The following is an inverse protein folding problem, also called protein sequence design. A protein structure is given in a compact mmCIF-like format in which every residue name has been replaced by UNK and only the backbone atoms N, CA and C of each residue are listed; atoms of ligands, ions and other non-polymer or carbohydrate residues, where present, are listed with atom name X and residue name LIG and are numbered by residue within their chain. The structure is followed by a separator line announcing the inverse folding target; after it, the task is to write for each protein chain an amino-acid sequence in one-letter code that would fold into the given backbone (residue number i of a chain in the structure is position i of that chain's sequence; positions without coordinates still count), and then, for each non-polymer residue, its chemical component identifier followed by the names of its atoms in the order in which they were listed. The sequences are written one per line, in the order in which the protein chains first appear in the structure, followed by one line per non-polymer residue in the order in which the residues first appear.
data_IF_226292210386
#
_entry.id   IF_226292210386
#
_cell.length_a   1.000
_cell.length_b   1.000
_cell.length_c   1.000
_cell.angle_alpha   90.00
_cell.angle_beta   90.00
_cell.angle_gamma   90.00
#
_symmetry.space_group_name_H-M   'P 1'
#
loop_
_entity.id
_entity.type
_entity.pdbx_description
1 polymer ?
#
# COMPACT_ATOMS: atom_id res chain seq x y z
N UNK A 1 11.36 26.82 -51.82
CA UNK A 1 12.35 26.60 -50.93
C UNK A 1 12.50 25.35 -50.36
N UNK A 2 13.69 24.68 -49.94
CA UNK A 2 13.85 23.57 -50.22
C UNK A 2 13.18 22.71 -48.54
N UNK A 3 12.79 21.52 -48.46
CA UNK A 3 12.59 20.90 -47.39
C UNK A 3 13.66 20.08 -46.96
N UNK A 4 14.25 20.75 -45.87
CA UNK A 4 14.70 20.03 -44.88
C UNK A 4 14.78 18.66 -44.20
N UNK A 5 14.68 17.54 -45.18
CA UNK A 5 14.71 16.49 -44.28
C UNK A 5 15.54 16.23 -43.30
N UNK A 6 15.07 16.58 -42.47
CA UNK A 6 15.98 15.68 -40.82
C UNK A 6 15.64 14.44 -40.62
N UNK A 7 17.10 14.05 -41.25
CA UNK A 7 17.38 12.42 -40.92
C UNK A 7 17.35 11.96 -39.72
N UNK A 8 16.81 12.01 -38.65
CA UNK A 8 16.73 11.72 -37.53
C UNK A 8 18.13 10.06 -37.34
N UNK A 9 19.08 9.88 -37.76
CA UNK A 9 19.78 9.12 -37.30
C UNK A 9 20.43 9.34 -36.03
N UNK A 10 19.20 8.78 -34.93
CA UNK A 10 19.35 8.61 -33.60
C UNK A 10 21.29 7.75 -33.07
N UNK A 11 21.39 8.25 -32.02
CA UNK A 11 23.10 7.71 -31.30
C UNK A 11 22.47 6.51 -30.84
N UNK A 12 22.81 5.12 -30.46
CA UNK A 12 22.27 3.99 -29.52
C UNK A 12 22.63 4.28 -28.18
N UNK A 13 22.56 5.56 -28.01
CA UNK A 13 22.36 6.09 -26.38
C UNK A 13 21.33 7.29 -26.22
N UNK A 14 20.23 6.85 -26.35
CA UNK A 14 19.55 8.51 -25.44
C UNK A 14 19.84 8.71 -24.48
N UNK A 15 20.05 9.63 -23.98
CA UNK A 15 20.91 9.99 -22.68
C UNK A 15 19.24 10.88 -21.84
N UNK A 16 19.32 11.42 -21.00
CA UNK A 16 18.10 12.22 -20.46
C UNK A 16 18.08 13.20 -21.04
N UNK A 17 19.41 14.14 -21.25
CA UNK A 17 19.86 15.25 -21.32
C UNK A 17 19.66 15.53 -22.81
N UNK A 18 19.61 14.62 -23.25
CA UNK A 18 19.07 14.95 -24.89
C UNK A 18 18.06 14.99 -25.11
N UNK A 19 16.72 14.71 -24.54
CA UNK A 19 15.00 15.13 -24.04
C UNK A 19 14.95 16.30 -23.50
N UNK A 20 16.42 17.21 -22.97
CA UNK A 20 15.87 18.30 -22.52
C UNK A 20 16.01 19.47 -23.77
N UNK A 21 16.37 18.90 -24.72
CA UNK A 21 16.72 19.99 -26.34
C UNK A 21 15.96 19.86 -26.76
N UNK A 22 14.80 18.61 -27.15
CA UNK A 22 13.91 18.67 -27.95
C UNK A 22 12.42 19.08 -27.88
N UNK A 23 12.23 20.59 -28.80
CA UNK A 23 10.99 21.47 -28.58
C UNK A 23 9.51 20.55 -28.67
N UNK A 24 8.94 20.53 -27.45
CA UNK A 24 7.86 19.46 -27.22
C UNK A 24 6.57 19.64 -28.26
N UNK A 25 6.69 19.44 -29.28
CA UNK A 25 5.51 19.92 -30.34
C UNK A 25 4.61 17.99 -30.16
N UNK A 26 3.51 18.29 -29.99
CA UNK A 26 2.63 16.88 -30.40
C UNK A 26 3.48 15.97 -31.73
N UNK A 27 3.56 16.50 -32.29
CA UNK A 27 4.05 15.84 -33.65
C UNK A 27 5.33 15.00 -33.53
N UNK A 28 6.23 15.40 -32.41
CA UNK A 28 7.17 15.08 -32.00
C UNK A 28 6.92 13.65 -31.19
N UNK A 29 5.84 13.83 -30.41
CA UNK A 29 5.52 12.88 -29.45
C UNK A 29 5.14 11.69 -30.00
N UNK A 30 4.44 11.70 -31.10
CA UNK A 30 4.02 10.73 -32.34
C UNK A 30 4.83 9.99 -33.13
N UNK A 31 6.03 10.95 -33.39
CA UNK A 31 7.37 10.21 -34.38
C UNK A 31 8.17 9.03 -33.18
N UNK A 32 8.38 10.00 -32.05
CA UNK A 32 9.32 9.17 -30.86
C UNK A 32 8.45 7.99 -30.66
N UNK A 33 7.31 7.65 -30.19
CA UNK A 33 6.38 6.94 -30.08
C UNK A 33 6.37 5.62 -31.36
N UNK A 34 6.28 6.10 -32.46
CA UNK A 34 6.50 5.26 -33.79
C UNK A 34 7.39 4.89 -34.11
N UNK A 35 8.61 5.66 -34.08
CA UNK A 35 9.51 5.50 -34.72
C UNK A 35 10.71 4.92 -33.98
N UNK A 36 10.90 5.05 -33.12
CA UNK A 36 11.46 4.91 -31.64
C UNK A 36 11.05 3.38 -30.90
N UNK A 37 9.57 3.63 -30.35
CA UNK A 37 9.21 3.00 -29.20
C UNK A 37 8.70 1.75 -29.68
N UNK A 38 7.82 2.05 -30.40
CA UNK A 38 6.80 0.54 -31.21
C UNK A 38 7.61 -0.14 -31.89
N UNK A 39 8.60 -0.41 -32.85
CA UNK A 39 9.82 -1.28 -32.84
C UNK A 39 10.09 -2.23 -32.19
N UNK A 40 10.61 -1.37 -30.62
CA UNK A 40 11.07 -1.97 -29.85
C UNK A 40 9.77 -3.29 -29.23
N UNK A 41 8.90 -3.25 -29.52
CA UNK A 41 7.28 -3.80 -28.64
C UNK A 41 7.05 -4.67 -29.71
N UNK A 42 7.94 -4.92 -31.35
CA UNK A 42 6.42 -5.64 -32.39
C UNK A 42 6.67 -7.27 -32.63
N UNK A 43 7.98 -7.34 -31.62
CA UNK A 43 8.43 -8.52 -31.62
C UNK A 43 7.55 -9.28 -30.23
N UNK A 44 6.61 -8.71 -29.40
CA UNK A 44 6.33 -8.82 -28.08
C UNK A 44 4.63 -8.22 -28.37
N UNK A 45 3.72 -8.36 -29.15
CA UNK A 45 2.49 -7.39 -28.89
C UNK A 45 2.26 -7.88 -27.67
N UNK A 46 1.19 -6.41 -26.93
CA UNK A 46 0.76 -7.17 -25.57
C UNK A 46 -0.55 -7.95 -26.21
N UNK A 47 -0.56 -9.35 -25.07
CA UNK A 47 -1.74 -10.37 -25.47
C UNK A 47 -3.27 -9.73 -25.31
N UNK A 48 -3.12 -8.57 -24.53
CA UNK A 48 -4.97 -8.14 -24.00
C UNK A 48 -5.63 -7.19 -25.00
N UNK A 49 -4.05 -6.96 -26.25
CA UNK A 49 -4.32 -5.57 -26.66
C UNK A 49 -4.85 -5.28 -28.22
N UNK A 50 -5.69 -4.81 -28.85
CA UNK A 50 -5.73 -4.43 -30.19
C UNK A 50 -4.37 -3.78 -30.32
N UNK A 51 -3.65 -4.09 -31.48
CA UNK A 51 -2.86 -3.69 -31.88
C UNK A 51 -2.60 -2.13 -32.77
N UNK A 52 -3.71 -1.96 -33.19
CA UNK A 52 -4.14 -0.68 -33.58
C UNK A 52 -5.10 0.31 -33.11
N UNK A 53 -5.40 0.00 -31.91
CA UNK A 53 -6.84 0.62 -31.03
C UNK A 53 -6.69 0.74 -30.01
N UNK A 54 -5.41 -0.11 -29.05
CA UNK A 54 -5.08 -0.35 -27.57
C UNK A 54 -6.66 -0.59 -27.07
N UNK A 55 -7.88 -1.24 -27.70
CA UNK A 55 -8.49 -1.64 -26.99
C UNK A 55 -8.67 -3.09 -26.30
N UNK A 56 -8.94 -3.47 -25.26
CA UNK A 56 -9.21 -4.49 -25.12
C UNK A 56 -9.53 -5.49 -25.24
N UNK A 57 -9.00 -6.94 -25.46
CA UNK A 57 -9.33 -8.12 -26.27
C UNK A 57 -10.20 -8.51 -25.60
N UNK A 58 -11.57 -9.44 -26.07
CA UNK A 58 -12.20 -10.45 -25.08
C UNK A 58 -11.64 -11.07 -24.67
N UNK A 59 -10.77 -12.36 -25.67
CA UNK A 59 -9.84 -13.23 -25.66
C UNK A 59 -8.48 -12.75 -25.60
N UNK A 60 -7.43 -13.22 -24.73
CA UNK A 60 -5.88 -12.81 -25.20
C UNK A 60 -5.76 -13.76 -27.08
N UNK A 61 -5.03 -12.74 -27.52
CA UNK A 61 -4.08 -13.29 -28.60
C UNK A 61 -3.13 -14.39 -28.87
N UNK A 62 -3.42 -15.15 -29.96
CA UNK A 62 -2.38 -15.81 -30.00
C UNK A 62 -0.75 -15.51 -30.04
N UNK A 63 -0.36 -14.85 -28.79
CA UNK A 63 0.98 -14.58 -28.79
C UNK A 63 2.40 -15.48 -28.72
N UNK A 64 3.03 -15.96 -29.97
CA UNK A 64 4.16 -16.41 -29.81
C UNK A 64 4.97 -16.21 -28.12
N UNK A 65 5.45 -17.28 -27.38
CA UNK A 65 6.43 -17.08 -26.16
C UNK A 65 6.36 -15.45 -25.42
N UNK A 66 5.47 -14.70 -24.72
CA UNK A 66 5.76 -13.40 -24.61
C UNK A 66 7.08 -12.72 -23.90
N UNK A 67 8.03 -14.12 -23.38
CA UNK A 67 9.17 -13.40 -22.67
C UNK A 67 10.24 -13.74 -23.52
N UNK A 68 10.10 -14.49 -24.52
CA UNK A 68 11.31 -14.88 -25.67
C UNK A 68 11.27 -13.83 -26.71
N UNK A 69 12.84 -13.48 -26.23
CA UNK A 69 13.43 -11.94 -26.87
C UNK A 69 12.64 -10.79 -26.74
N UNK A 70 13.42 -10.07 -25.87
CA UNK A 70 12.51 -8.87 -25.70
C UNK A 70 13.19 -7.86 -25.77
N UNK A 71 13.57 -6.89 -26.77
CA UNK A 71 14.97 -6.13 -27.50
C UNK A 71 14.54 -4.82 -26.80
N UNK A 72 13.11 -4.60 -26.15
CA UNK A 72 12.95 -3.56 -25.04
C UNK A 72 13.74 -3.65 -23.88
N UNK A 73 14.32 -4.62 -23.60
CA UNK A 73 14.94 -4.63 -22.17
C UNK A 73 16.39 -4.63 -22.41
N UNK A 74 16.72 -4.43 -23.58
CA UNK A 74 18.50 -3.87 -24.10
C UNK A 74 18.44 -2.84 -24.12
N UNK A 75 17.33 -1.88 -24.21
CA UNK A 75 17.12 -0.34 -24.04
C UNK A 75 17.29 0.52 -22.12
N UNK A 76 18.55 1.06 -22.16
CA UNK A 76 18.44 1.27 -20.98
C UNK A 76 17.55 2.57 -21.16
N UNK A 77 17.01 3.30 -19.79
CA UNK A 77 15.82 4.16 -19.82
C UNK A 77 14.94 4.43 -20.97
N UNK A 78 14.48 2.96 -21.70
CA UNK A 78 13.08 3.41 -22.52
C UNK A 78 11.90 3.72 -21.93
N UNK A 79 12.16 3.83 -20.25
CA UNK A 79 10.95 3.81 -19.65
C UNK A 79 10.50 5.70 -19.48
N UNK A 80 11.99 5.65 -19.46
CA UNK A 80 12.16 7.58 -18.86
C UNK A 80 11.75 8.37 -20.75
N UNK A 81 11.82 7.35 -21.67
CA UNK A 81 11.45 7.98 -22.81
C UNK A 81 9.63 7.89 -22.77
N UNK A 82 9.05 6.90 -22.46
CA UNK A 82 7.60 6.52 -22.50
C UNK A 82 7.42 7.61 -21.36
N UNK A 83 8.02 8.00 -20.34
CA UNK A 83 7.51 8.42 -19.41
C UNK A 83 7.30 10.33 -19.64
N UNK A 84 8.47 10.66 -20.97
CA UNK A 84 8.68 12.07 -21.17
C UNK A 84 7.69 11.72 -22.55
N UNK A 85 7.28 11.23 -23.23
CA UNK A 85 5.61 11.07 -24.39
C UNK A 85 4.67 11.41 -23.17
N UNK A 86 4.73 10.64 -22.44
CA UNK A 86 2.83 10.58 -21.06
C UNK A 86 2.96 12.33 -21.12
N UNK A 87 4.06 12.62 -20.23
CA UNK A 87 4.13 14.20 -19.55
C UNK A 87 4.06 14.99 -20.70
N UNK A 88 4.25 15.01 -22.12
CA UNK A 88 4.61 16.13 -23.03
C UNK A 88 3.25 16.22 -23.77
N UNK A 89 2.17 14.98 -23.59
CA UNK A 89 1.07 14.58 -23.75
C UNK A 89 -0.01 15.72 -23.56
N UNK A 90 -0.81 16.34 -24.53
CA UNK A 90 -2.00 17.35 -24.24
C UNK A 90 -2.94 16.36 -24.06
N UNK A 91 -3.99 16.23 -22.73
CA UNK A 91 -5.28 15.36 -23.13
C UNK A 91 -5.84 14.90 -24.36
N UNK A 92 -6.35 15.93 -24.73
CA UNK A 92 -7.27 15.94 -26.19
C UNK A 92 -6.41 15.11 -27.23
N UNK A 93 -4.74 14.64 -27.24
CA UNK A 93 -4.21 14.13 -27.88
C UNK A 93 -3.24 12.87 -27.79
N UNK A 94 -4.44 12.24 -26.51
CA UNK A 94 -4.31 10.76 -26.39
C UNK A 94 -4.59 9.94 -26.98
N UNK A 95 -5.79 10.09 -27.98
CA UNK A 95 -6.69 9.10 -28.42
C UNK A 95 -5.96 8.66 -29.88
N UNK A 96 -5.13 9.99 -29.97
CA UNK A 96 -4.37 9.72 -31.39
C UNK A 96 -3.55 8.39 -30.77
N UNK A 97 -2.38 8.48 -30.14
CA UNK A 97 -1.38 8.03 -29.67
C UNK A 97 -1.57 6.65 -28.78
N UNK A 98 -2.69 6.51 -28.75
CA UNK A 98 -3.22 5.48 -27.26
C UNK A 98 -2.64 4.33 -27.66
N UNK A 99 -2.76 3.69 -28.89
CA UNK A 99 -2.45 2.27 -29.19
C UNK A 99 -1.34 2.42 -29.91
N UNK A 100 -0.47 3.51 -29.68
CA UNK A 100 1.11 3.54 -29.60
C UNK A 100 1.64 3.34 -28.11
N UNK A 101 0.90 4.05 -27.28
CA UNK A 101 1.43 4.04 -26.00
C UNK A 101 1.50 3.35 -24.84
N UNK A 102 -0.37 2.69 -25.09
CA UNK A 102 -1.00 1.44 -23.77
C UNK A 102 0.31 0.30 -24.03
N UNK A 103 0.39 -0.53 -25.26
CA UNK A 103 0.93 -1.37 -25.45
C UNK A 103 2.58 -1.73 -24.83
N UNK A 104 3.50 -0.72 -24.46
CA UNK A 104 4.24 -0.11 -23.74
C UNK A 104 4.36 -0.66 -22.62
N UNK A 105 3.50 0.58 -22.05
CA UNK A 105 2.66 0.25 -20.23
C UNK A 105 2.73 -0.76 -19.69
N UNK A 106 1.34 -1.25 -20.55
CA UNK A 106 0.96 -2.66 -20.03
C UNK A 106 2.25 -3.49 -20.06
N UNK A 107 2.87 -3.35 -21.27
CA UNK A 107 4.49 -4.60 -21.05
C UNK A 107 5.38 -4.52 -20.13
N UNK A 108 5.53 -3.13 -19.65
CA UNK A 108 6.32 -2.94 -18.57
C UNK A 108 5.88 -3.45 -17.35
N UNK A 109 4.09 -3.27 -16.80
CA UNK A 109 3.13 -3.53 -15.83
C UNK A 109 3.67 -5.02 -15.44
N UNK A 110 3.10 -5.97 -16.74
CA UNK A 110 2.77 -7.43 -16.84
C UNK A 110 4.12 -8.04 -16.97
N UNK A 111 4.97 -7.81 -16.63
CA UNK A 111 6.48 -8.32 -17.04
C UNK A 111 6.65 -8.98 -15.95
N UNK A 112 7.28 -10.10 -15.68
CA UNK A 112 7.65 -11.12 -14.41
C UNK A 112 8.65 -10.55 -13.57
N UNK A 113 9.53 -9.66 -13.81
CA UNK A 113 10.19 -9.06 -13.19
C UNK A 113 10.06 -8.31 -12.67
N UNK A 114 10.42 -7.93 -10.84
CA UNK A 114 9.42 -7.35 -10.08
C UNK A 114 10.06 -5.57 -10.56
N UNK A 115 11.54 -5.34 -11.33
CA UNK A 115 12.15 -3.71 -11.23
C UNK A 115 11.06 -3.47 -12.50
N UNK A 116 10.98 -3.98 -13.36
CA UNK A 116 10.08 -3.65 -14.70
C UNK A 116 8.64 -3.14 -14.53
N UNK A 117 8.02 -4.24 -13.37
CA UNK A 117 6.79 -3.77 -12.80
C UNK A 117 6.52 -2.63 -11.98
N UNK A 118 7.31 -1.87 -10.52
CA UNK A 118 7.58 -1.16 -10.42
C UNK A 118 7.68 -0.33 -11.57
N UNK A 119 8.46 0.50 -12.45
CA UNK A 119 8.53 1.29 -13.47
C UNK A 119 7.13 1.21 -14.21
N UNK A 120 6.42 0.11 -14.63
CA UNK A 120 5.05 0.09 -15.37
C UNK A 120 3.98 0.68 -13.95
N UNK A 121 4.04 0.62 -12.73
CA UNK A 121 2.99 1.12 -12.23
C UNK A 121 3.52 3.08 -12.23
N UNK A 122 4.61 3.30 -12.01
CA UNK A 122 5.00 4.64 -12.11
C UNK A 122 4.04 5.60 -13.51
N UNK A 123 4.69 4.27 -14.48
CA UNK A 123 4.31 5.25 -16.08
C UNK A 123 2.73 5.06 -15.91
N UNK A 124 1.81 4.08 -15.27
CA UNK A 124 0.82 3.91 -15.20
C UNK A 124 -0.07 5.34 -14.43
N UNK A 125 0.76 5.43 -13.25
CA UNK A 125 0.36 6.79 -12.05
C UNK A 125 1.09 8.17 -12.83
N UNK A 126 1.49 8.42 -13.77
CA UNK A 126 1.88 9.47 -14.60
C UNK A 126 0.65 9.59 -15.58
N UNK A 127 0.30 8.51 -16.23
CA UNK A 127 -0.81 8.27 -17.34
C UNK A 127 -2.30 8.60 -16.97
N UNK A 128 -2.44 8.17 -15.65
CA UNK A 128 -3.68 8.65 -14.89
C UNK A 128 -3.59 10.15 -14.60
N UNK A 129 -2.97 10.48 -13.69
CA UNK A 129 -2.74 11.93 -14.17
C UNK A 129 -2.78 12.67 -15.18
N UNK A 130 -3.29 12.63 -16.00
CA UNK A 130 -3.28 13.45 -17.86
C UNK A 130 -4.30 12.53 -18.53
N UNK A 131 -4.97 11.51 -18.69
CA UNK A 131 -5.70 10.80 -19.67
C UNK A 131 -6.61 10.99 -19.01
N UNK A 132 -7.80 11.58 -20.14
CA UNK A 132 -9.40 11.81 -19.96
C UNK A 132 -9.77 10.46 -19.66
N UNK A 133 -10.52 10.36 -18.46
CA UNK A 133 -11.62 9.14 -17.74
C UNK A 133 -12.26 8.65 -19.10
N UNK A 134 -12.68 9.29 -20.01
CA UNK A 134 -13.49 8.38 -20.88
C UNK A 134 -13.36 7.54 -21.75
N UNK A 135 -11.74 7.81 -22.18
CA UNK A 135 -11.18 6.81 -23.34
C UNK A 135 -10.35 5.88 -22.14
N UNK A 136 -10.67 5.96 -20.88
CA UNK A 136 -10.02 4.56 -20.35
C UNK A 136 -11.21 3.56 -19.98
N UNK A 137 -12.48 4.48 -19.76
CA UNK A 137 -13.53 3.46 -19.40
C UNK A 137 -14.33 2.77 -21.27
N UNK A 138 -14.39 4.10 -22.05
CA UNK A 138 -14.61 3.49 -23.63
C UNK A 138 -13.76 2.34 -24.03
N UNK A 139 -12.54 2.08 -23.67
CA UNK A 139 -11.36 1.44 -24.18
C UNK A 139 -11.20 0.10 -23.00
N UNK A 140 -12.01 0.09 -22.62
CA UNK A 140 -12.01 -1.13 -21.35
C UNK A 140 -10.39 -0.95 -20.27
N UNK A 141 -10.04 -0.10 -20.36
CA UNK A 141 -8.20 -0.11 -20.30
C UNK A 141 -8.45 0.12 -18.61
N UNK A 142 -9.59 0.76 -18.10
CA UNK A 142 -9.74 0.83 -16.65
C UNK A 142 -9.88 -0.58 -16.24
N UNK A 143 -10.50 -1.65 -16.49
CA UNK A 143 -10.51 -2.99 -16.41
C UNK A 143 -9.64 -3.55 -15.92
N UNK A 144 -8.60 -3.38 -17.36
CA UNK A 144 -6.98 -4.11 -17.36
C UNK A 144 -5.85 -3.94 -17.04
N UNK A 145 -6.12 -2.44 -16.26
CA UNK A 145 -5.08 -1.87 -15.72
C UNK A 145 -5.47 -2.09 -14.11
N UNK A 146 -6.56 -2.45 -13.58
CA UNK A 146 -7.13 -2.96 -12.42
C UNK A 146 -6.62 -4.17 -12.13
N UNK A 147 -6.89 -5.05 -12.93
CA UNK A 147 -6.70 -6.62 -13.05
C UNK A 147 -4.84 -6.67 -13.21
N UNK A 148 -4.04 -5.77 -13.76
CA UNK A 148 -2.95 -6.39 -13.74
C UNK A 148 -2.42 -5.77 -12.83
N UNK A 149 -2.33 -4.47 -12.12
CA UNK A 149 -1.69 -3.86 -10.90
C UNK A 149 -2.03 -4.85 -9.92
N UNK A 150 -3.77 -5.46 -9.56
CA UNK A 150 -3.77 -6.09 -8.71
C UNK A 150 -2.93 -7.71 -8.82
N UNK A 151 -2.47 -8.11 -9.92
CA UNK A 151 -2.06 -8.89 -10.44
C UNK A 151 -0.20 -8.96 -10.02
N UNK A 152 0.29 -7.44 -9.56
CA UNK A 152 1.33 -7.42 -9.62
C UNK A 152 1.76 -7.71 -8.16
N UNK A 153 0.50 -7.69 -7.34
CA UNK A 153 0.41 -7.49 -5.86
C UNK A 153 0.49 -9.18 -5.09
N UNK A 154 0.36 -10.43 -6.02
CA UNK A 154 0.18 -11.83 -6.30
C UNK A 154 1.40 -12.32 -5.60
N UNK A 155 2.85 -11.94 -6.18
CA UNK A 155 4.07 -12.16 -6.18
C UNK A 155 4.96 -11.83 -5.50
N UNK A 156 4.75 -11.81 -4.19
CA UNK A 156 5.77 -10.81 -3.43
C UNK A 156 6.64 -11.01 -2.55
N UNK A 157 7.44 -11.95 -3.10
CA UNK A 157 8.63 -12.60 -2.70
C UNK A 157 10.08 -12.07 -2.91
N UNK A 158 9.99 -10.93 -3.81
CA UNK A 158 11.34 -10.29 -3.83
C UNK A 158 11.86 -9.14 -3.20
N UNK A 159 13.17 -8.79 -3.39
CA UNK A 159 13.60 -7.68 -2.54
C UNK A 159 13.15 -6.26 -2.53
N UNK A 160 12.58 -6.10 -4.08
CA UNK A 160 11.99 -4.87 -4.25
C UNK A 160 10.43 -5.04 -4.14
N UNK A 161 9.91 -5.77 -3.41
CA UNK A 161 8.14 -5.91 -3.38
C UNK A 161 8.06 -4.92 -2.21
N UNK A 162 8.92 -5.07 -1.58
CA UNK A 162 8.13 -3.04 -0.64
C UNK A 162 7.99 -1.68 -1.77
N UNK A 163 8.75 -1.81 -2.51
CA UNK A 163 9.01 -0.84 -3.58
C UNK A 163 7.58 -0.87 -4.43
N UNK A 164 7.40 -2.42 -4.76
CA UNK A 164 6.17 -2.53 -5.39
C UNK A 164 4.96 -2.29 -5.04
N UNK A 165 4.78 -2.16 -3.96
CA UNK A 165 3.95 -2.08 -3.05
C UNK A 165 3.42 -1.00 -2.86
N UNK A 166 4.61 0.08 -2.54
CA UNK A 166 4.27 1.74 -2.32
C UNK A 166 4.18 2.38 -3.89
N UNK A 167 4.27 1.71 -4.68
CA UNK A 167 4.30 2.37 -6.16
C UNK A 167 2.63 1.66 -6.70
N UNK A 168 1.99 0.46 -6.88
CA UNK A 168 1.11 0.10 -7.06
C UNK A 168 -0.51 0.38 -6.27
N UNK A 169 -0.39 0.22 -4.99
CA UNK A 169 -1.40 0.24 -4.19
C UNK A 169 -2.01 1.81 -4.48
N UNK A 170 -1.01 2.89 -4.57
CA UNK A 170 -1.56 4.31 -4.95
C UNK A 170 -1.92 4.47 -5.94
N UNK A 171 -1.12 4.08 -6.51
CA UNK A 171 -1.61 3.92 -8.50
C UNK A 171 -3.25 2.92 -8.68
N UNK A 172 -3.34 2.17 -7.70
CA UNK A 172 -4.56 1.14 -8.05
C UNK A 172 -5.54 2.38 -7.15
N UNK A 173 -4.91 3.24 -6.46
CA UNK A 173 -6.70 3.90 -5.44
C UNK A 173 -6.82 5.37 -6.86
N UNK A 174 -5.54 5.54 -7.10
CA UNK A 174 -6.00 6.64 -8.51
C UNK A 174 -7.02 6.35 -9.63
N UNK A 175 -7.03 5.08 -9.98
CA UNK A 175 -7.20 4.30 -11.04
C UNK A 175 -8.83 4.29 -10.58
N UNK A 176 -8.75 4.20 -9.41
CA UNK A 176 -10.39 3.37 -9.12
C UNK A 176 -11.06 4.79 -8.88
N UNK A 177 -10.42 6.06 -7.98
CA UNK A 177 -11.16 7.22 -7.70
C UNK A 177 -11.46 8.19 -9.24
N UNK A 178 -10.40 7.53 -10.38
CA UNK A 178 -10.27 8.25 -12.09
C UNK A 178 -11.78 7.40 -12.24
N UNK A 179 -12.11 7.22 -12.63
CA UNK A 179 -12.93 5.67 -13.35
C UNK A 179 -14.35 5.14 -12.23
N UNK A 180 -14.32 5.74 -10.98
CA UNK A 180 -15.20 5.33 -9.96
C UNK A 180 -15.41 5.96 -8.77
N UNK A 181 -15.43 7.39 -8.76
CA UNK A 181 -15.53 8.18 -8.11
C UNK A 181 -16.36 8.12 -6.54
N UNK A 182 -15.88 8.84 -6.24
CA UNK A 182 -16.39 8.79 -4.52
C UNK A 182 -17.80 9.60 -4.68
N UNK A 183 -18.75 9.48 -4.31
CA UNK A 183 -20.42 10.08 -4.46
C UNK A 183 -20.23 10.70 -2.63
N UNK A 184 -20.02 10.74 -1.83
CA UNK A 184 -19.97 11.20 -0.74
C UNK A 184 -18.88 12.17 -0.38
N UNK A 185 -19.19 13.90 -1.23
CA UNK A 185 -18.75 14.56 -0.40
C UNK A 185 -19.05 15.19 1.33
N UNK A 186 -17.78 15.97 1.81
CA UNK A 186 -18.60 16.07 3.09
C UNK A 186 -20.52 16.57 3.55
N UNK A 187 -20.55 15.79 4.30
CA UNK A 187 -21.98 15.82 5.69
C UNK A 187 -22.76 16.91 5.61
N UNK A 188 -22.99 18.20 4.30
CA UNK A 188 -23.80 19.24 4.22
C UNK A 188 -24.61 19.34 2.93
N UNK A 189 -24.79 18.28 2.23
CA UNK A 189 -25.76 18.55 1.08
C UNK A 189 -27.16 17.53 1.62
N UNK A 190 -28.23 17.83 1.08
CA UNK A 190 -29.73 16.41 1.66
C UNK A 190 -29.60 15.84 0.68
N UNK A 191 -30.29 14.43 1.35
CA UNK A 191 -30.33 13.50 0.45
C UNK A 191 -31.68 13.54 -0.59
N UNK A 192 -31.57 13.94 -1.66
CA UNK A 192 -32.97 13.35 -2.51
C UNK A 192 -33.02 11.76 -2.86
N UNK A 193 -34.11 10.76 -2.70
CA UNK A 193 -34.48 9.40 -2.65
C UNK A 193 -34.06 9.25 -4.30
N UNK A 194 -33.81 7.78 -4.40
CA UNK A 194 -33.93 7.02 -5.43
C UNK A 194 -32.53 7.54 -6.61
N UNK A 195 -31.74 6.86 -6.00
CA UNK A 195 -30.66 6.31 -6.73
C UNK A 195 -30.25 5.92 -8.19
N UNK A 196 -29.89 6.14 -9.36
CA UNK A 196 -30.22 5.41 -10.83
C UNK A 196 -29.74 4.50 -11.00
N UNK A 197 -29.68 3.73 -11.42
CA UNK A 197 -29.09 2.03 -11.82
C UNK A 197 -27.92 2.25 -12.45
N UNK A 198 -27.44 3.70 -13.03
CA UNK A 198 -25.83 3.60 -12.96
C UNK A 198 -25.47 4.00 -12.23
N UNK A 199 -25.63 4.65 -11.22
CA UNK A 199 -24.86 5.09 -9.46
C UNK A 199 -24.79 3.96 -8.90
N UNK A 200 -25.54 2.93 -8.98
CA UNK A 200 -25.84 2.14 -8.17
C UNK A 200 -24.10 0.83 -9.10
N UNK A 201 -24.20 0.74 -10.00
CA UNK A 201 -23.24 0.28 -10.65
C UNK A 201 -21.88 0.54 -10.61
N UNK A 202 -22.06 2.13 -10.30
CA UNK A 202 -20.61 2.32 -10.40
C UNK A 202 -20.22 2.54 -8.88
N UNK A 203 -20.93 2.74 -7.79
CA UNK A 203 -20.77 2.75 -6.48
C UNK A 203 -20.21 1.28 -5.95
N UNK A 204 -21.48 0.46 -6.71
CA UNK A 204 -21.28 -1.26 -6.59
C UNK A 204 -19.63 -2.11 -7.38
N UNK A 205 -18.94 -0.92 -8.59
CA UNK A 205 -17.94 -1.40 -8.86
C UNK A 205 -16.32 -0.60 -7.97
N UNK A 206 -16.56 0.54 -7.23
CA UNK A 206 -15.31 0.94 -6.76
C UNK A 206 -15.56 -0.14 -5.50
N UNK A 207 -16.69 -0.30 -5.08
CA UNK A 207 -16.75 -1.09 -3.60
C UNK A 207 -15.75 -2.45 -3.85
N UNK A 208 -15.97 -3.40 -4.76
CA UNK A 208 -15.17 -4.06 -5.44
C UNK A 208 -14.01 -4.25 -5.31
N UNK A 209 -14.02 -3.39 -6.21
CA UNK A 209 -12.51 -3.10 -6.44
C UNK A 209 -11.38 -2.69 -5.34
N UNK A 210 -12.27 -2.30 -4.49
CA UNK A 210 -11.60 -1.48 -3.24
C UNK A 210 -11.29 -2.49 -2.20
N UNK A 211 -12.78 -3.35 -2.24
CA UNK A 211 -12.36 -4.63 -1.35
C UNK A 211 -11.58 -6.01 -1.85
N UNK A 212 -11.39 -5.66 -3.09
CA UNK A 212 -10.45 -6.80 -3.95
C UNK A 212 -8.81 -6.56 -3.43
N UNK A 213 -8.74 -5.29 -3.10
CA UNK A 213 -7.57 -4.47 -3.48
C UNK A 213 -7.12 -4.97 -1.86
N UNK A 214 -7.95 -4.18 -1.18
CA UNK A 214 -7.56 -4.96 0.59
C UNK A 214 -7.69 -5.96 0.71
N UNK A 215 -8.42 -7.17 0.65
CA UNK A 215 -8.53 -8.37 1.01
C UNK A 215 -7.49 -9.32 0.37
N UNK A 216 -7.65 -9.26 -0.67
CA UNK A 216 -6.73 -10.04 -1.89
C UNK A 216 -5.06 -9.74 -1.86
N UNK A 217 -4.88 -8.22 -2.00
CA UNK A 217 -3.24 -8.10 -2.33
C UNK A 217 -2.69 -7.71 -0.73
N UNK A 218 -3.53 -6.70 0.20
CA UNK A 218 -3.11 -6.15 1.38
C UNK A 218 -3.20 -6.98 2.72
N UNK A 219 -4.38 -7.27 3.07
CA UNK A 219 -4.16 -8.14 3.84
C UNK A 219 -3.93 -9.82 4.23
N UNK A 220 -3.88 -10.33 2.96
CA UNK A 220 -3.42 -11.33 2.70
C UNK A 220 -1.47 -11.01 2.68
N UNK A 221 -0.88 -10.25 2.50
CA UNK A 221 0.17 -9.94 2.32
C UNK A 221 0.84 -9.66 4.38
N UNK A 222 -0.09 -8.91 4.70
CA UNK A 222 -0.46 -8.38 6.47
C UNK A 222 -0.53 -9.99 7.20
N UNK A 223 -1.53 -10.75 6.96
CA UNK A 223 -1.48 -11.81 7.85
C UNK A 223 -0.19 -12.87 7.03
N UNK A 224 -0.33 -13.13 5.93
CA UNK A 224 1.43 -13.61 5.88
C UNK A 224 2.63 -13.68 6.94
N UNK A 225 2.64 -12.52 7.06
CA UNK A 225 4.00 -12.28 7.21
C UNK A 225 3.78 -11.73 9.16
N UNK A 226 3.20 -11.52 9.41
CA UNK A 226 2.71 -11.16 10.90
C UNK A 226 3.36 -12.68 11.81
N UNK A 227 3.00 -13.99 11.34
CA UNK A 227 2.75 -14.85 12.48
C UNK A 227 4.86 -15.03 12.84
N UNK A 228 5.42 -14.33 11.54
CA UNK A 228 6.78 -14.25 11.90
C UNK A 228 7.49 -13.13 12.70
N UNK A 229 6.89 -12.59 13.48
CA UNK A 229 7.13 -12.15 14.23
C UNK A 229 6.75 -11.99 15.72
N UNK A 230 5.32 -12.19 15.75
CA UNK A 230 4.77 -13.12 17.16
C UNK A 230 5.60 -14.16 17.60
N UNK A 231 5.59 -14.03 19.01
CA UNK A 231 5.87 -15.39 19.85
C UNK A 231 5.16 -16.50 19.45
N UNK A 232 5.44 -17.65 19.53
CA UNK A 232 4.67 -18.94 19.63
C UNK A 232 3.65 -18.71 20.47
N UNK A 233 2.30 -19.00 20.07
CA UNK A 233 1.40 -19.40 21.52
C UNK A 233 2.11 -20.22 22.38
N UNK A 234 2.20 -20.01 23.90
CA UNK A 234 2.59 -21.20 24.22
C UNK A 234 1.85 -22.68 24.26
N UNK A 235 2.81 -23.48 24.11
CA UNK A 235 1.70 -24.77 23.50
C UNK A 235 0.78 -25.19 24.72
N UNK A 236 0.00 -25.59 24.18
CA UNK A 236 -1.60 -25.97 25.07
C UNK A 236 -0.82 -26.92 26.14
N UNK A 237 -0.91 -26.29 27.56
CA UNK A 237 -0.29 -27.27 28.50
C UNK A 237 -0.59 -28.36 28.19
N UNK A 238 0.21 -29.75 28.44
CA UNK A 238 -0.17 -31.04 28.44
C UNK A 238 -1.31 -31.36 29.37
N UNK A 239 -2.43 -31.74 28.55
CA UNK A 239 -3.53 -32.00 29.51
C UNK A 239 -3.24 -33.33 30.98
N UNK A 240 -3.34 -32.38 31.96
CA UNK A 240 -2.31 -33.29 33.11
C UNK A 240 -3.73 -34.35 33.51
N UNK A 241 -5.03 -34.24 32.68
CA UNK A 241 -5.71 -35.34 33.19
C UNK A 241 -6.59 -36.28 31.65
N UNK A 242 -5.35 -36.06 30.75
CA UNK A 242 -5.86 -37.75 29.64
C UNK A 242 -4.92 -38.83 30.19
N UNK A 243 -6.78 -39.73 30.66
CA UNK A 243 -5.55 -40.76 30.80
C UNK A 243 -4.69 -41.85 29.63
N UNK A 244 -3.72 -42.50 30.01
CA UNK A 244 -2.74 -43.19 29.87
C UNK A 244 -3.14 -44.51 28.52
N UNK A 245 -4.30 -45.06 28.56
CA UNK A 245 -4.73 -46.12 28.09
C UNK A 245 -5.51 -45.83 26.27
N UNK A 246 -5.02 -44.81 25.74
CA UNK A 246 -5.73 -45.15 24.10
C UNK A 246 -4.05 -44.22 23.48
N UNK A 247 -3.18 -44.61 23.81
CA UNK A 247 -2.00 -44.26 22.23
C UNK A 247 -1.78 -45.71 21.67
N UNK A 248 -2.45 -45.29 20.45
CA UNK A 248 -2.18 -46.31 19.16
C UNK A 248 -3.10 -45.54 17.82
N UNK A 249 -1.84 -45.07 17.27
CA UNK A 249 -2.01 -45.19 15.47
C UNK A 249 -2.81 -43.79 14.72
N UNK A 250 -1.93 -43.50 14.00
CA UNK A 250 -2.10 -42.89 12.99
C UNK A 250 -1.95 -40.76 13.13
N UNK A 251 -0.89 -40.48 13.02
CA UNK A 251 -0.93 -39.15 12.44
C UNK A 251 0.81 -38.97 11.52
N UNK A 252 -0.06 -38.99 9.75
CA UNK A 252 0.70 -38.88 9.07
C UNK A 252 1.48 -37.07 9.22
N UNK A 253 2.89 -37.23 9.00
CA UNK A 253 2.70 -36.01 9.87
C UNK A 253 3.02 -35.24 8.27
N UNK A 254 2.14 -34.20 7.35
CA UNK A 254 2.64 -33.02 6.28
C UNK A 254 3.51 -32.31 6.97
N UNK A 255 4.73 -32.41 6.58
CA UNK A 255 6.05 -31.69 6.55
C UNK A 255 5.88 -30.64 5.72
N UNK A 256 5.13 -29.87 6.40
CA UNK A 256 5.19 -28.47 5.31
C UNK A 256 7.09 -27.88 5.78
N UNK A 257 7.56 -27.60 4.80
CA UNK A 257 8.71 -27.20 4.70
C UNK A 257 8.83 -25.78 5.13
N UNK A 258 8.80 -25.59 6.37
CA UNK A 258 9.48 -24.43 6.75
C UNK A 258 10.81 -24.14 6.43
N UNK A 259 10.56 -23.67 5.28
CA UNK A 259 11.86 -22.90 4.59
C UNK A 259 12.11 -21.50 5.40
N UNK A 260 12.68 -21.58 6.17
CA UNK A 260 12.87 -20.17 7.36
C UNK A 260 13.44 -19.24 6.47
N UNK A 261 12.55 -18.33 6.05
CA UNK A 261 13.72 -17.34 5.85
C UNK A 261 13.77 -16.53 6.90
N UNK A 262 14.47 -16.76 8.06
CA UNK A 262 15.62 -16.08 9.02
C UNK A 262 15.66 -14.74 8.76
N UNK A 263 15.13 -13.47 9.33
CA UNK A 263 15.54 -12.07 8.82
C UNK A 263 16.70 -11.73 8.94
N UNK A 264 17.84 -11.48 8.11
CA UNK A 264 18.97 -11.38 8.19
C UNK A 264 19.49 -10.59 9.01
N UNK A 265 18.66 -9.81 10.08
CA UNK A 265 18.56 -9.24 11.08
C UNK A 265 17.61 -9.17 12.08
N UNK A 266 18.10 -10.38 13.11
CA UNK A 266 17.33 -10.99 14.08
C UNK A 266 16.16 -10.11 14.91
N UNK A 267 15.61 -9.62 14.58
CA UNK A 267 14.57 -8.37 15.08
C UNK A 267 14.03 -7.44 14.51
N UNK A 268 14.43 -7.20 13.23
CA UNK A 268 13.80 -5.84 12.43
C UNK A 268 12.54 -6.26 11.73
N UNK A 269 11.23 -5.53 11.20
CA UNK A 269 10.37 -6.23 10.85
C UNK A 269 10.39 -6.14 9.75
N UNK A 270 9.78 -7.27 8.70
CA UNK A 270 9.99 -7.83 7.67
C UNK A 270 9.17 -6.46 6.80
N UNK A 271 10.37 -6.10 5.75
CA UNK A 271 10.51 -4.49 4.75
C UNK A 271 9.02 -4.40 4.46
N UNK A 272 8.26 -6.01 3.75
CA UNK A 272 7.52 -6.31 2.69
C UNK A 272 5.72 -5.84 3.78
N UNK A 273 5.96 -6.46 5.18
CA UNK A 273 4.72 -6.00 6.27
C UNK A 273 5.02 -4.57 6.31
N UNK A 274 6.23 -3.84 6.62
CA UNK A 274 6.55 -2.34 6.83
C UNK A 274 5.42 -1.27 5.89
N UNK A 275 5.89 -1.67 4.48
CA UNK A 275 5.23 -1.54 3.82
C UNK A 275 3.91 -1.41 3.01
N UNK A 276 3.13 -2.77 3.51
CA UNK A 276 1.91 -2.86 3.63
C UNK A 276 1.05 -2.42 4.31
N UNK A 277 1.72 -1.95 5.65
CA UNK A 277 1.26 -1.59 6.87
C UNK A 277 1.01 -0.01 6.80
N UNK A 278 1.80 0.90 6.08
CA UNK A 278 2.03 2.27 5.47
C UNK A 278 1.16 2.31 4.40
N UNK A 279 0.58 1.44 3.66
CA UNK A 279 -0.56 1.99 2.41
C UNK A 279 -1.85 1.59 2.73
N UNK A 280 -2.50 0.75 3.48
CA UNK A 280 -3.29 0.64 4.53
C UNK A 280 -4.15 1.13 5.08
N UNK A 281 -3.64 2.46 5.74
CA UNK A 281 -4.68 3.74 5.76
C UNK A 281 -5.14 4.30 4.58
N UNK A 282 -4.69 4.27 3.63
CA UNK A 282 -5.00 4.63 2.33
C UNK A 282 -6.46 3.87 1.72
N UNK A 283 -6.37 2.77 1.87
CA UNK A 283 -7.54 1.69 1.28
C UNK A 283 -8.29 1.92 2.33
N UNK A 284 -8.33 1.90 3.49
CA UNK A 284 -9.34 1.86 4.59
C UNK A 284 -9.97 3.20 4.42
N UNK A 285 -9.10 4.33 4.43
CA UNK A 285 -9.79 5.49 3.57
C UNK A 285 -10.64 5.89 2.64
N UNK A 286 -10.10 5.44 1.53
CA UNK A 286 -10.77 5.12 0.46
C UNK A 286 -12.49 4.47 0.81
N UNK A 287 -12.45 3.38 1.25
CA UNK A 287 -13.37 2.49 1.36
C UNK A 287 -14.81 3.27 2.40
N UNK A 288 -14.61 4.30 3.40
CA UNK A 288 -14.60 4.81 3.90
C UNK A 288 -15.24 3.35 5.06
N UNK A 289 -16.91 3.88 5.58
CA UNK A 289 -17.41 3.21 6.57
C UNK A 289 -18.00 1.57 5.93
N UNK A 290 -17.54 1.41 4.43
CA UNK A 290 -17.70 -0.16 4.00
C UNK A 290 -16.51 -0.87 4.88
N UNK A 291 -15.40 -0.51 5.15
CA UNK A 291 -14.07 -1.27 5.73
C UNK A 291 -14.82 -1.65 7.04
N UNK A 292 -15.58 -1.60 7.68
CA UNK A 292 -16.52 -2.00 8.81
C UNK A 292 -16.28 -3.56 8.72
N UNK A 293 -16.79 -3.87 7.31
CA UNK A 293 -16.91 -5.55 7.23
C UNK A 293 -15.33 -6.08 7.53
N UNK A 294 -14.29 -5.30 7.18
CA UNK A 294 -12.92 -6.03 7.42
C UNK A 294 -12.34 -6.07 8.91
N UNK A 295 -12.84 -5.20 9.97
CA UNK A 295 -12.34 -4.99 11.24
C UNK A 295 -12.24 -6.48 12.28
N UNK A 296 -12.90 -7.57 11.79
CA UNK A 296 -12.64 -8.78 12.26
C UNK A 296 -10.97 -9.09 12.11
N UNK A 297 -10.56 -9.17 10.78
CA UNK A 297 -8.88 -9.05 10.11
C UNK A 297 -8.00 -8.03 10.71
N UNK A 298 -8.46 -6.78 10.68
CA UNK A 298 -7.51 -5.44 10.52
C UNK A 298 -7.54 -5.51 12.52
N UNK A 299 -8.74 -5.38 13.04
CA UNK A 299 -7.87 -5.13 14.31
C UNK A 299 -7.18 -6.19 15.16
N UNK A 300 -7.56 -6.96 15.35
CA UNK A 300 -6.15 -7.68 16.11
C UNK A 300 -4.69 -8.24 15.23
N UNK A 301 -4.52 -7.58 14.10
CA UNK A 301 -3.70 -7.96 13.74
C UNK A 301 -2.68 -6.28 14.24
N UNK A 302 -3.25 -5.39 14.04
CA UNK A 302 -2.67 -4.10 14.61
C UNK A 302 -2.51 -3.67 15.98
N UNK A 303 -3.63 -4.57 16.78
CA UNK A 303 -2.83 -4.43 18.49
C UNK A 303 -2.27 -5.41 18.85
N UNK A 304 -1.90 -6.35 17.69
CA UNK A 304 -0.79 -7.72 18.07
C UNK A 304 0.51 -6.91 17.51
N UNK A 305 0.35 -5.56 16.54
CA UNK A 305 1.97 -5.03 16.36
C UNK A 305 2.41 -4.20 17.47
N UNK A 306 1.12 -3.75 18.18
CA UNK A 306 1.26 -2.73 19.39
C UNK A 306 2.08 -3.22 20.29
N UNK A 307 1.75 -4.81 20.76
CA UNK A 307 1.88 -5.81 21.96
C UNK A 307 3.51 -6.23 21.81
N UNK A 308 4.49 -5.82 20.51
CA UNK A 308 5.38 -6.27 19.62
C UNK A 308 6.32 -5.73 20.76
N UNK A 309 7.75 -6.57 21.13
CA UNK A 309 8.56 -6.10 22.00
C UNK A 309 9.10 -5.08 21.28
N UNK A 310 9.49 -4.03 22.17
CA UNK A 310 10.64 -3.03 21.54
C UNK A 310 11.90 -3.95 21.16
N UNK A 311 12.60 -4.35 20.53
CA UNK A 311 13.70 -4.21 19.89
C UNK A 311 15.04 -3.58 20.55
N UNK A 312 15.69 -4.05 21.39
CA UNK A 312 16.81 -2.98 22.23
C UNK A 312 17.92 -3.35 21.13
N UNK A 313 17.71 -3.02 19.94
CA UNK A 313 19.36 -2.98 19.03
C UNK A 313 20.15 -1.76 19.49
N UNK A 314 20.30 -1.85 20.96
CA UNK A 314 21.27 -1.31 21.67
C UNK A 314 22.82 -2.00 21.49
N UNK A 315 23.38 -1.88 20.88
CA UNK A 315 24.66 -2.57 20.61
C UNK A 315 25.32 -2.37 19.00
N UNK A 316 25.41 -1.16 18.58
CA UNK A 316 26.19 -1.09 17.67
C UNK A 316 26.66 0.67 17.67
N UNK A 317 27.14 1.39 17.99
CA UNK A 317 27.79 2.78 17.94
C UNK A 317 28.35 3.17 16.81
N UNK A 318 27.94 2.65 15.49
CA UNK A 318 28.39 3.16 14.25
C UNK A 318 27.26 3.26 13.13
N UNK A 319 26.71 4.50 12.94
CA UNK A 319 26.43 5.66 12.24
C UNK A 319 25.64 6.68 12.64
N UNK A 320 26.08 7.65 13.40
CA UNK A 320 25.86 8.86 13.17
C UNK A 320 26.19 10.01 11.80
N UNK A 321 25.15 9.44 10.63
CA UNK A 321 25.47 10.47 9.65
C UNK A 321 24.26 11.20 9.86
N UNK A 322 24.72 12.28 10.89
CA UNK A 322 24.43 13.82 11.12
C UNK A 322 23.42 13.82 9.96
N UNK A 323 22.03 13.63 9.39
CA UNK A 323 20.97 14.82 8.92
C UNK A 323 20.33 15.61 9.84
N UNK A 324 20.69 16.30 10.33
CA UNK A 324 20.38 17.46 10.44
C UNK A 324 18.83 17.78 10.29
N UNK A 325 18.02 17.05 11.39
CA UNK A 325 16.39 16.86 11.58
C UNK A 325 16.31 18.21 12.39
N UNK A 326 16.36 19.24 11.57
CA UNK A 326 15.44 20.62 11.57
C UNK A 326 14.08 19.82 12.26
N UNK A 327 13.60 20.04 13.89
CA UNK A 327 13.01 20.06 14.25
C UNK A 327 11.47 21.31 13.74
N UNK A 328 10.48 20.60 12.49
CA UNK A 328 9.75 21.51 11.94
C UNK A 328 8.78 21.01 12.93
N UNK A 329 8.10 21.89 13.83
CA UNK A 329 6.80 21.47 14.38
C UNK A 329 5.59 21.47 13.14
N UNK A 330 6.00 19.78 12.52
CA UNK A 330 5.07 19.43 11.84
C UNK A 330 3.54 19.23 12.46
N UNK A 331 2.72 18.92 11.77
CA UNK A 331 1.53 18.20 12.29
C UNK A 331 1.57 17.21 12.47
N UNK A 332 0.64 16.42 13.63
CA UNK A 332 0.17 14.81 13.93
C UNK A 332 0.83 13.81 12.46
N UNK A 333 0.28 14.14 11.67
CA UNK A 333 0.09 13.24 10.16
C UNK A 333 2.17 13.30 9.78
N UNK A 334 2.37 14.60 10.05
CA UNK A 334 4.06 14.97 9.47
C UNK A 334 4.89 14.16 10.13
N UNK A 335 4.65 13.99 11.69
CA UNK A 335 5.53 13.26 12.57
C UNK A 335 5.05 11.46 12.61
N UNK A 336 4.04 11.29 11.99
CA UNK A 336 3.48 9.87 11.63
C UNK A 336 3.99 9.17 10.49
N UNK A 337 4.33 9.97 9.25
CA UNK A 337 5.02 10.04 8.05
C UNK A 337 6.20 10.15 7.90
N UNK A 338 7.58 11.00 8.66
CA UNK A 338 8.82 10.37 9.05
C UNK A 338 9.58 8.91 9.76
N UNK A 339 8.30 8.50 10.56
CA UNK A 339 9.02 7.37 11.16
C UNK A 339 9.01 5.84 9.79
N UNK A 340 8.82 5.73 8.75
CA UNK A 340 9.11 4.96 7.80
C UNK A 340 10.09 3.63 7.77
N UNK A 341 11.18 4.17 8.70
CA UNK A 341 12.42 2.91 8.71
C UNK A 341 12.93 3.15 10.16
N UNK A 342 12.55 2.03 11.03
CA UNK A 342 12.84 1.62 12.54
C UNK A 342 12.49 0.79 13.41
N UNK A 343 12.58 0.33 14.16
CA UNK A 343 12.26 -1.29 15.06
C UNK A 343 10.65 -0.52 15.72
N UNK A 344 10.38 0.87 15.30
CA UNK A 344 8.57 0.75 15.98
C UNK A 344 7.97 1.33 14.65
N UNK A 345 8.51 0.94 13.27
CA UNK A 345 7.58 1.53 12.45
C UNK A 345 6.54 0.27 12.46
N UNK A 346 6.45 -0.69 12.84
CA UNK A 346 4.83 -1.30 12.68
C UNK A 346 3.94 -0.34 13.91
N UNK A 347 4.37 -0.12 15.27
CA UNK A 347 3.46 0.44 16.29
C UNK A 347 2.95 1.71 15.50
N UNK A 348 4.15 2.73 14.95
CA UNK A 348 3.05 3.94 14.24
C UNK A 348 2.42 3.44 13.08
N UNK A 349 2.94 2.60 12.37
CA UNK A 349 1.75 2.09 11.49
C UNK A 349 -0.08 1.63 11.97
N UNK A 350 0.50 0.90 13.25
CA UNK A 350 -0.71 0.34 13.95
C UNK A 350 -1.54 1.53 14.19
N UNK A 351 -0.99 2.55 15.42
CA UNK A 351 -1.68 3.49 15.69
C UNK A 351 -2.10 4.61 14.31
N UNK A 352 -1.87 4.67 13.47
CA UNK A 352 -2.12 5.50 12.22
C UNK A 352 -3.35 4.37 11.39
N UNK A 353 -3.26 3.41 11.27
CA UNK A 353 -4.20 2.76 10.84
C UNK A 353 -5.82 2.43 11.87
N UNK A 354 -4.99 2.20 13.15
CA UNK A 354 -6.03 2.42 14.20
C UNK A 354 -6.96 3.86 13.91
N UNK A 355 -6.28 5.14 13.85
CA UNK A 355 -6.52 6.35 13.86
C UNK A 355 -7.93 6.62 12.35
N UNK A 356 -7.39 5.85 11.37
CA UNK A 356 -8.36 5.97 10.04
C UNK A 356 -9.66 4.93 10.46
N UNK A 357 -9.38 3.61 11.47
CA UNK A 357 -10.72 3.05 11.68
C UNK A 357 -11.26 3.89 12.59
N UNK A 358 -10.91 4.69 13.31
CA UNK A 358 -12.14 5.14 14.30
C UNK A 358 -12.80 6.26 13.29
N UNK A 359 -12.12 7.32 12.35
CA UNK A 359 -12.54 8.35 11.81
C UNK A 359 -13.94 7.58 10.50
N UNK A 360 -13.24 6.14 10.29
CA UNK A 360 -14.20 5.67 9.11
C UNK A 360 -14.78 4.82 9.65
N UNK A 361 -14.89 4.15 10.67
CA UNK A 361 -15.51 3.02 10.99
C UNK A 361 -16.72 3.39 12.24
N UNK A 362 -16.33 4.25 12.88
CA UNK A 362 -17.45 5.04 14.04
C UNK A 362 -19.29 4.45 13.70
N UNK A 363 -20.36 4.46 13.85
CA UNK A 363 -19.95 3.53 15.40
C UNK A 363 -19.72 2.35 15.89
N UNK A 364 -19.40 1.68 14.23
CA UNK A 364 -19.13 -0.04 14.37
C UNK A 364 -17.66 -0.59 14.36
N UNK A 365 -16.81 0.94 15.16
CA UNK A 365 -15.50 0.16 15.73
C UNK A 365 -15.79 0.02 17.21
N UNK A 366 -16.91 -0.03 17.71
CA UNK A 366 -17.35 0.06 19.63
C UNK A 366 -16.95 -0.97 19.95
N UNK A 367 -17.02 -2.15 19.49
CA UNK A 367 -16.90 -3.52 20.16
C UNK A 367 -15.69 -4.40 19.92
N UNK A 368 -14.49 -3.35 18.72
CA UNK A 368 -13.39 -3.61 19.29
C UNK A 368 -12.77 -2.72 19.89
N UNK A 369 -13.16 -1.90 20.70
CA UNK A 369 -12.48 -0.74 21.88
C UNK A 369 -12.17 -1.49 22.73
N UNK A 370 -12.25 -2.88 23.39
CA UNK A 370 -11.45 -3.15 24.75
C UNK A 370 -10.11 -3.75 23.69
N UNK A 371 -10.36 -4.23 22.68
CA UNK A 371 -9.22 -5.09 22.18
C UNK A 371 -8.42 -4.09 21.60
N UNK A 372 -8.87 -2.77 21.28
CA UNK A 372 -7.95 -1.64 20.99
C UNK A 372 -7.24 -1.02 22.24
N UNK A 373 -7.46 -0.83 23.23
CA UNK A 373 -6.95 -0.72 24.38
C UNK A 373 -6.15 -1.93 25.08
N UNK A 374 -6.54 -2.89 25.34
CA UNK A 374 -5.69 -3.94 25.50
C UNK A 374 -4.36 -4.15 24.72
N UNK A 375 -4.38 -3.65 23.42
CA UNK A 375 -3.00 -3.41 22.32
C UNK A 375 -2.39 -2.16 23.01
N UNK A 376 -2.58 -1.06 23.59
CA UNK A 376 -2.14 -0.04 23.41
C UNK A 376 -1.63 0.22 24.74
N UNK A 377 -2.47 -0.38 26.04
CA UNK A 377 -2.25 -0.44 27.26
C UNK A 377 -0.55 -1.46 27.35
N UNK A 378 -0.56 -2.65 26.78
CA UNK A 378 0.43 -3.32 26.39
C UNK A 378 2.38 -2.77 25.69
N UNK A 379 1.38 -1.62 24.97
CA UNK A 379 2.36 -0.93 24.46
C UNK A 379 2.99 0.40 25.02
N UNK A 380 2.04 0.95 25.68
CA UNK A 380 2.54 1.46 26.82
C UNK A 380 3.67 1.27 27.96
N UNK A 381 2.73 0.40 28.76
CA UNK A 381 3.93 -0.62 29.44
C UNK A 381 5.42 -0.71 29.18
N UNK A 382 5.89 -1.25 27.85
CA UNK A 382 6.72 -1.15 26.92
C UNK A 382 7.69 0.36 26.96
N UNK A 383 6.74 1.22 26.81
CA UNK A 383 7.20 2.96 26.78
C UNK A 383 7.79 2.99 27.97
N UNK A 384 7.09 2.37 29.40
CA UNK A 384 7.41 2.73 30.73
C UNK A 384 8.47 2.15 31.35
N UNK A 385 8.52 0.75 30.41
CA UNK A 385 9.88 0.31 30.88
C UNK A 385 11.13 0.46 30.47
N UNK A 386 11.20 0.85 28.88
CA UNK A 386 12.49 1.46 28.66
C UNK A 386 12.35 3.23 28.79
N UNK A 387 11.47 3.48 29.17
CA UNK A 387 11.28 5.52 29.80
C UNK A 387 12.36 4.87 31.40
N UNK A 388 12.21 4.08 31.88
CA UNK A 388 12.66 4.26 33.43
C UNK A 388 14.60 4.23 33.35
N UNK A 389 15.12 3.87 32.21
CA UNK A 389 16.37 4.41 31.87
C UNK A 389 16.76 5.79 32.08
N UNK A 390 18.27 5.79 32.42
CA UNK A 390 18.55 6.99 32.52
C UNK A 390 18.24 8.54 31.69
N UNK A 391 18.12 8.03 30.19
CA UNK A 391 17.91 8.77 29.08
C UNK A 391 17.33 8.55 28.48
N UNK A 392 15.57 8.81 27.96
CA UNK A 392 14.69 8.37 27.56
C UNK A 392 14.83 9.19 26.02
N UNK A 393 14.42 8.05 24.80
CA UNK A 393 14.78 8.01 23.78
C UNK A 393 13.66 8.66 23.09
N UNK A 394 14.15 9.64 22.02
CA UNK A 394 13.16 10.58 21.76
C UNK A 394 12.25 9.93 20.76
N UNK A 395 12.07 8.85 20.03
CA UNK A 395 11.25 7.94 19.55
C UNK A 395 10.10 7.42 20.69
N UNK A 396 10.54 7.09 22.09
CA UNK A 396 9.65 6.45 22.54
C UNK A 396 8.78 7.71 23.00
N UNK A 397 9.08 8.61 23.30
CA UNK A 397 8.24 10.11 23.60
C UNK A 397 7.17 9.72 22.61
N UNK A 398 7.95 9.87 21.72
CA UNK A 398 6.78 10.12 20.36
C UNK A 398 5.60 9.23 20.19
N UNK A 399 6.40 8.01 20.32
CA UNK A 399 5.39 6.77 20.41
C UNK A 399 4.15 7.01 21.61
N UNK A 400 4.59 7.58 22.57
CA UNK A 400 3.80 7.46 23.72
C UNK A 400 2.84 8.90 23.47
N UNK A 401 2.96 9.93 22.82
CA UNK A 401 2.36 10.97 22.61
C UNK A 401 1.05 10.69 21.40
N UNK A 402 1.49 9.86 20.76
CA UNK A 402 0.69 8.78 19.84
C UNK A 402 -0.32 8.22 20.49
N UNK A 403 0.07 7.41 21.27
CA UNK A 403 -0.96 6.47 22.15
C UNK A 403 -1.80 7.45 22.92
N UNK A 404 -1.41 8.18 23.92
CA UNK A 404 -2.43 9.33 24.10
C UNK A 404 -3.60 10.07 23.44
N UNK A 405 -3.12 10.71 22.00
CA UNK A 405 -3.81 11.06 21.23
C UNK A 405 -5.04 10.25 20.63
N UNK A 406 -4.32 8.58 20.49
CA UNK A 406 -5.27 8.04 19.94
C UNK A 406 -6.51 7.44 20.96
N UNK A 407 -6.42 7.16 22.21
CA UNK A 407 -7.42 7.03 23.69
C UNK A 407 -7.99 8.55 23.71
N UNK A 408 -7.11 9.67 23.33
CA UNK A 408 -8.55 10.77 23.01
C UNK A 408 -9.72 10.47 22.29
N UNK A 409 -8.97 10.19 21.00
CA UNK A 409 -9.84 9.96 20.44
C UNK A 409 -10.58 8.86 20.11
N UNK A 410 -10.42 7.59 20.69
CA UNK A 410 -11.16 6.42 21.26
C UNK A 410 -12.29 7.08 22.23
N UNK A 411 -11.78 7.98 23.14
CA UNK A 411 -12.63 7.95 23.71
C UNK A 411 -14.06 8.65 23.59
N UNK A 412 -13.49 9.46 22.63
CA UNK A 412 -15.00 10.89 21.89
C UNK A 412 -15.64 9.34 20.61
N UNK A 413 -14.98 8.96 20.39
CA UNK A 413 -15.44 7.77 19.41
C UNK A 413 -16.51 6.78 19.92
N UNK A 414 -15.65 6.31 21.24
CA UNK A 414 -16.52 4.97 21.87
C UNK A 414 -16.50 5.33 22.89
N UNK A 415 -17.38 6.37 23.63
CA UNK A 415 -17.76 7.58 25.34
C UNK A 415 -17.84 5.80 25.82
N UNK A 416 -18.26 4.73 25.86
CA UNK A 416 -18.40 3.43 26.93
C UNK A 416 -17.26 2.93 27.22
N UNK A 417 -16.17 3.12 26.55
CA UNK A 417 -14.43 2.58 26.75
C UNK A 417 -13.79 3.28 28.26
N UNK A 418 -15.01 4.71 28.52
CA UNK A 418 -14.22 6.15 29.37
C UNK A 418 -14.68 5.27 30.73
N UNK A 419 -15.99 4.74 31.03
CA UNK A 419 -16.72 4.49 32.01
C UNK A 419 -15.89 3.12 32.45
N UNK A 420 -15.74 2.21 31.57
CA UNK A 420 -15.38 0.62 31.78
C UNK A 420 -13.84 0.30 31.72
N UNK A 421 -13.46 0.38 30.44
CA UNK A 421 -11.84 -0.06 30.36
C UNK A 421 -10.92 0.93 30.82
N UNK A 422 -11.40 2.45 30.56
CA UNK A 422 -10.06 3.60 31.04
C UNK A 422 -10.21 3.25 32.95
N UNK A 423 -11.21 3.36 33.53
CA UNK A 423 -11.61 3.40 34.68
C UNK A 423 -10.76 1.96 34.95
N UNK A 424 -11.41 0.81 34.66
CA UNK A 424 -10.32 -0.40 34.80
C UNK A 424 -8.90 -0.31 35.06
N UNK A 425 -8.66 0.27 33.84
CA UNK A 425 -7.04 0.44 34.33
C UNK A 425 -6.21 1.34 35.17
N UNK A 426 -7.15 2.51 35.38
CA UNK A 426 -6.40 3.24 36.45
C UNK A 426 -6.82 2.23 38.11
N UNK A 427 -8.12 1.92 38.28
CA UNK A 427 -8.14 0.71 39.25
C UNK A 427 -7.21 0.29 39.54
N UNK A 428 -6.42 -0.62 38.24
CA UNK A 428 -5.50 -1.92 38.24
C UNK A 428 -4.24 -0.74 38.70
N UNK A 429 -3.73 -0.47 38.11
CA UNK A 429 -2.20 0.57 38.35
C UNK A 429 -2.45 2.41 37.98
N UNK A 430 -2.60 2.92 38.87
CA UNK A 430 -3.07 4.79 38.58
C UNK A 430 -1.91 5.01 38.05
N UNK A 431 -0.94 4.69 38.87
CA UNK A 431 1.23 5.53 38.34
C UNK A 431 1.61 4.91 36.87
N UNK A 432 0.85 3.68 36.63
CA UNK A 432 1.01 3.15 35.76
C UNK A 432 0.35 3.88 34.53
N UNK A 433 -0.77 3.63 34.64
CA UNK A 433 -1.58 4.01 33.11
C UNK A 433 -2.45 5.66 32.97
N UNK A 434 -2.27 6.62 34.29
CA UNK A 434 -2.53 7.71 34.56
C UNK A 434 -2.30 8.51 33.01
N UNK A 435 -0.85 8.58 32.82
CA UNK A 435 -0.05 9.00 31.29
C UNK A 435 -0.80 8.68 30.52
N UNK A 436 -1.78 7.57 29.91
CA UNK A 436 -2.15 7.02 28.92
C UNK A 436 -3.61 7.51 29.26
N UNK A 437 -4.03 7.54 30.01
CA UNK A 437 -5.83 7.73 29.97
C UNK A 437 -6.42 8.46 30.74
N UNK A 438 -5.54 9.60 31.62
CA UNK A 438 -6.43 10.77 32.77
C UNK A 438 -6.51 11.83 31.65
N UNK A 439 -5.83 12.06 30.77
CA UNK A 439 -6.43 13.22 29.67
C UNK A 439 -7.41 12.80 29.10
N UNK A 440 -8.08 11.56 28.38
CA UNK A 440 -9.28 11.76 28.18
C UNK A 440 -10.36 11.51 29.05
N UNK A 441 -10.54 10.94 30.43
CA UNK A 441 -11.24 11.45 30.94
C UNK A 441 -11.43 12.44 31.56
N UNK A 442 -10.79 13.24 31.85
CA UNK A 442 -10.97 14.86 31.80
C UNK A 442 -11.82 15.50 30.51
N UNK A 443 -11.37 15.02 29.84
CA UNK A 443 -12.19 15.88 28.38
C UNK A 443 -13.57 15.62 27.99
N UNK A 444 -13.67 14.12 28.72
CA UNK A 444 -15.35 13.13 28.55
C UNK A 444 -16.31 13.95 29.80
#
# INVERSE_FOLDING_TARGET
MPATSFSLTLPHSLTASDLSTISSTPLHVKDVLKNVVKPLFTATPHPRLHTETARVLARPADSQDPFHHQPWKDHPKLDDVIRWCILNTQPAHYEQIWHLLLPPIMTFLDDYQVSFKIRGAYLVSNLLARVPPELLLRTGVDGLLFTSLTNALNHLRDSSTPELIRAVVPTTLQLIDLTSPSQFPDATSPCTSSLSPSLNNVLSTRFTRLSTLLSSSILGTVIMYTPAILPPDPAPAPDTFADPEHAESDSESITLNSMQTTPPDGNAPHPTLVAAAHVLPLVIAALGIAAARFLKGIVPVVTGWLALPFSTATSSPSLVAENDIGVVMGTYEDMLLQTESGPLALHFAALRIIHVLLDTCAPRIEPWATTIVDGMARCWVHCMDVASADIKPPHIETLQKCLQETAVKLSGGCPSIVENEFKQLLDFNSLLFDGLVANPLRDA
#
